data_IF_411790261700
#
_entry.id   IF_411790261700
#
_cell.length_a   1.000
_cell.length_b   1.000
_cell.length_c   1.000
_cell.angle_alpha   90.00
_cell.angle_beta   90.00
_cell.angle_gamma   90.00
#
_symmetry.space_group_name_H-M   'P 1'
#
loop_
_entity.id
_entity.type
_entity.pdbx_description
1 polymer ?
#
# COMPACT_ATOMS: atom_id res chain seq x y z
N UNK A 1 -13.00 27.45 13.72
CA UNK A 1 -11.40 27.97 12.87
C UNK A 1 -10.32 27.61 14.25
N UNK A 2 -10.80 27.65 15.57
CA UNK A 2 -9.45 27.51 16.37
C UNK A 2 -8.20 26.77 16.37
N UNK A 3 -8.86 25.63 16.92
CA UNK A 3 -8.39 24.30 16.80
C UNK A 3 -7.87 23.98 15.43
N UNK A 4 -7.90 24.67 14.54
CA UNK A 4 -7.09 24.23 13.11
C UNK A 4 -5.41 25.06 13.12
N UNK A 5 -5.23 26.02 14.43
CA UNK A 5 -4.50 26.91 14.37
C UNK A 5 -3.91 26.62 15.64
N UNK A 6 -4.64 25.61 16.54
CA UNK A 6 -3.78 25.51 18.22
C UNK A 6 -4.40 23.99 18.20
N UNK A 7 -3.39 23.67 18.91
CA UNK A 7 -3.26 22.17 19.41
C UNK A 7 -3.43 22.44 20.85
N UNK A 8 -3.87 21.22 21.34
CA UNK A 8 -4.65 21.20 23.36
C UNK A 8 -3.04 19.96 23.43
N UNK A 9 -2.70 20.49 24.63
CA UNK A 9 -1.48 19.52 24.82
C UNK A 9 -1.63 19.04 26.66
N UNK A 10 -2.70 17.96 26.58
CA UNK A 10 -2.54 17.09 28.25
C UNK A 10 -0.99 17.22 28.98
N UNK A 11 -0.57 16.77 29.71
CA UNK A 11 -0.05 16.48 30.93
C UNK A 11 -0.98 15.78 31.68
N UNK A 12 0.00 15.62 33.14
CA UNK A 12 -0.73 15.10 34.25
C UNK A 12 -1.68 15.81 35.23
N UNK A 13 -0.97 17.01 34.83
CA UNK A 13 -1.33 18.14 36.20
C UNK A 13 -2.14 19.59 35.33
N UNK A 14 -1.81 19.83 33.95
CA UNK A 14 -2.14 20.88 33.27
C UNK A 14 -2.88 20.78 31.87
N UNK A 15 -3.26 21.63 31.22
CA UNK A 15 -3.32 21.31 29.77
C UNK A 15 -2.97 22.82 29.28
N UNK A 16 -2.22 22.52 28.57
CA UNK A 16 -1.99 24.11 27.43
C UNK A 16 -2.52 23.93 26.27
N UNK A 17 -2.54 24.97 25.73
CA UNK A 17 -2.93 25.37 24.35
C UNK A 17 -1.52 26.15 23.22
N UNK A 18 -1.01 25.43 22.95
CA UNK A 18 -0.15 25.74 21.95
C UNK A 18 -0.47 26.40 20.34
N UNK A 19 -0.10 27.49 19.67
CA UNK A 19 -0.22 27.70 18.26
C UNK A 19 0.66 26.72 17.39
N UNK A 20 0.13 26.24 16.30
CA UNK A 20 0.87 25.54 15.16
C UNK A 20 1.38 26.66 14.20
N UNK A 21 2.36 25.93 13.73
CA UNK A 21 2.56 26.71 12.52
C UNK A 21 1.52 26.83 11.45
N UNK A 22 1.87 27.30 10.04
CA UNK A 22 1.12 27.83 8.82
C UNK A 22 1.21 26.36 8.29
N UNK A 23 1.79 24.93 7.78
CA UNK A 23 1.90 24.85 7.16
C UNK A 23 1.18 23.21 8.47
N UNK A 24 1.43 23.46 9.47
CA UNK A 24 0.45 22.08 10.51
C UNK A 24 -0.65 22.42 10.19
N UNK A 25 -1.20 24.18 10.30
CA UNK A 25 -2.59 24.57 10.25
C UNK A 25 -3.20 23.95 9.33
N UNK A 26 -2.43 23.94 7.57
CA UNK A 26 -2.75 22.97 6.63
C UNK A 26 -3.08 21.48 6.21
N UNK A 27 -2.22 21.25 6.96
CA UNK A 27 -2.20 19.59 7.16
C UNK A 27 -3.02 19.45 7.89
N UNK A 28 -3.83 19.56 8.81
CA UNK A 28 -4.65 19.17 9.73
C UNK A 28 -5.87 20.03 8.99
N UNK A 29 -5.83 20.68 8.42
CA UNK A 29 -7.40 20.95 7.45
C UNK A 29 -7.23 19.98 6.48
N UNK A 30 -6.74 19.62 5.87
CA UNK A 30 -6.29 18.70 4.48
C UNK A 30 -6.85 17.25 5.84
N UNK A 31 -6.45 17.31 6.29
CA UNK A 31 -6.51 15.36 7.42
C UNK A 31 -7.67 15.90 7.61
N UNK A 32 -8.19 16.71 8.14
CA UNK A 32 -9.33 17.13 8.81
C UNK A 32 -11.12 16.70 7.71
N UNK A 33 -10.27 16.81 6.19
CA UNK A 33 -10.95 17.18 4.60
C UNK A 33 -11.01 15.31 4.68
N UNK A 34 -10.29 14.82 4.22
CA UNK A 34 -9.79 13.84 4.16
C UNK A 34 -10.85 12.88 4.98
N UNK A 35 -10.46 12.89 6.55
CA UNK A 35 -11.25 12.16 7.49
C UNK A 35 -12.93 12.27 7.50
N UNK A 36 -13.46 13.74 6.63
CA UNK A 36 -14.77 13.85 6.39
C UNK A 36 -15.60 12.75 5.54
N UNK A 37 -14.55 13.17 4.22
CA UNK A 37 -14.63 12.36 3.35
C UNK A 37 -14.62 10.88 3.17
N UNK A 38 -13.59 10.20 3.77
CA UNK A 38 -13.35 8.44 4.33
C UNK A 38 -14.58 8.06 4.86
N UNK A 39 -15.25 8.83 6.08
CA UNK A 39 -16.34 8.89 6.95
C UNK A 39 -17.93 9.03 6.06
N UNK A 40 -17.76 9.74 5.18
CA UNK A 40 -18.97 10.21 4.31
C UNK A 40 -19.13 8.66 3.11
N UNK A 41 -17.82 8.50 2.66
CA UNK A 41 -17.72 6.93 1.90
C UNK A 41 -18.29 5.78 2.63
N UNK A 42 -17.63 5.21 3.85
CA UNK A 42 -17.58 4.63 4.99
C UNK A 42 -19.25 4.61 5.23
N UNK A 43 -20.13 5.71 5.00
CA UNK A 43 -21.90 5.41 5.19
C UNK A 43 -22.58 5.14 4.34
N UNK A 44 -21.98 5.76 3.13
CA UNK A 44 -22.13 5.58 2.08
C UNK A 44 -22.68 3.91 1.00
N UNK A 45 -21.23 3.29 1.93
CA UNK A 45 -20.78 1.87 1.55
C UNK A 45 -21.83 0.69 2.60
N UNK A 46 -21.86 1.46 4.01
CA UNK A 46 -23.16 0.92 4.72
C UNK A 46 -24.07 1.04 4.43
N UNK A 47 -24.65 2.15 3.89
CA UNK A 47 -26.11 2.84 3.52
C UNK A 47 -26.16 1.56 2.48
N UNK A 48 -25.77 1.32 1.39
CA UNK A 48 -25.81 0.54 0.48
C UNK A 48 -25.82 -0.49 0.89
N UNK A 49 -25.32 -1.51 2.10
CA UNK A 49 -25.42 -2.80 2.47
C UNK A 49 -26.46 -3.36 3.04
N UNK A 50 -26.71 -2.14 3.81
CA UNK A 50 -28.09 -2.40 4.61
C UNK A 50 -29.11 -2.28 3.94
N UNK A 51 -29.29 -1.61 2.63
CA UNK A 51 -30.40 -1.60 2.03
C UNK A 51 -30.24 -2.83 1.22
N UNK A 52 -29.24 -3.45 0.29
CA UNK A 52 -29.18 -4.90 -0.08
C UNK A 52 -29.06 -6.28 0.84
N UNK A 53 -29.09 -5.93 2.29
CA UNK A 53 -29.36 -6.76 2.89
C UNK A 53 -30.38 -7.92 2.75
N UNK A 54 -30.41 -9.16 2.70
CA UNK A 54 -31.01 -10.07 2.75
C UNK A 54 -31.74 -11.08 4.56
N UNK A 55 -33.13 -10.66 4.54
CA UNK A 55 -33.37 -11.61 5.49
C UNK A 55 -33.59 -13.13 5.39
N UNK A 56 -33.14 -13.71 4.53
CA UNK A 56 -32.85 -14.95 4.20
C UNK A 56 -31.48 -15.39 4.22
N UNK A 57 -31.11 -17.20 4.40
CA UNK A 57 -29.90 -17.87 5.08
C UNK A 57 -29.26 -17.46 3.44
N UNK A 58 -27.84 -16.74 3.76
CA UNK A 58 -27.47 -16.95 2.23
C UNK A 58 -26.61 -18.69 2.29
N UNK A 59 -26.97 -19.22 1.19
CA UNK A 59 -26.76 -20.59 0.66
C UNK A 59 -25.38 -20.10 -0.05
N UNK A 60 -25.04 -19.56 -0.90
CA UNK A 60 -23.76 -19.20 -2.07
C UNK A 60 -23.56 -17.32 -2.68
N UNK A 61 -22.48 -17.39 -2.92
CA UNK A 61 -22.48 -15.96 -3.39
C UNK A 61 -21.68 -16.24 -4.45
N UNK A 62 -22.25 -15.48 -5.32
CA UNK A 62 -20.62 -14.98 -6.58
C UNK A 62 -20.40 -13.62 -6.50
N UNK A 63 -19.20 -13.28 -6.14
CA UNK A 63 -18.12 -12.59 -5.80
C UNK A 63 -17.57 -11.92 -7.50
N UNK A 64 -17.92 -10.55 -7.40
CA UNK A 64 -16.97 -9.96 -8.50
C UNK A 64 -16.40 -9.02 -8.16
N UNK A 65 -14.73 -8.86 -8.79
CA UNK A 65 -13.84 -8.10 -8.15
C UNK A 65 -13.82 -7.14 -9.07
N UNK A 66 -13.69 -5.81 -8.68
CA UNK A 66 -13.44 -4.46 -9.73
C UNK A 66 -12.48 -3.90 -8.97
N UNK A 67 -11.10 -3.71 -9.33
CA UNK A 67 -10.02 -2.77 -8.47
C UNK A 67 -9.43 -1.71 -9.82
N UNK A 68 -8.55 -1.21 -9.32
CA UNK A 68 -8.11 -0.33 -10.18
C UNK A 68 -6.70 -1.29 -10.60
N UNK A 69 -7.17 -1.01 -12.14
CA UNK A 69 -5.81 -1.75 -12.94
C UNK A 69 -3.84 -1.01 -12.37
N UNK A 70 -3.16 -2.01 -12.90
CA UNK A 70 -1.76 -1.39 -12.93
C UNK A 70 -2.00 0.11 -13.33
N UNK A 71 -0.93 0.74 -12.72
CA UNK A 71 -0.53 2.27 -12.56
C UNK A 71 0.65 2.71 -13.06
N UNK A 72 1.31 3.57 -13.72
CA UNK A 72 2.61 4.02 -14.12
C UNK A 72 2.35 5.30 -14.73
N UNK A 73 2.64 6.50 -13.70
CA UNK A 73 2.32 8.17 -14.13
C UNK A 73 3.94 8.23 -14.28
N UNK A 74 4.44 9.46 -14.95
CA UNK A 74 5.99 10.70 -15.49
C UNK A 74 6.05 10.74 -13.25
N UNK A 75 5.27 11.08 -11.99
CA UNK A 75 5.64 10.97 -11.11
C UNK A 75 4.57 10.05 -9.98
N UNK A 76 4.92 8.80 -9.55
CA UNK A 76 4.58 7.79 -9.04
C UNK A 76 4.69 8.34 -7.61
N UNK A 77 3.73 8.67 -6.48
CA UNK A 77 3.76 8.36 -4.98
C UNK A 77 2.96 6.73 -4.64
N UNK A 78 3.09 7.39 -3.26
CA UNK A 78 2.52 5.78 -2.65
C UNK A 78 1.02 5.52 -2.48
N UNK A 79 0.27 6.48 -3.75
CA UNK A 79 -0.77 6.06 -4.18
C UNK A 79 -0.82 4.73 -4.82
N UNK A 80 0.12 4.85 -6.19
CA UNK A 80 0.35 4.26 -7.29
C UNK A 80 0.94 2.71 -6.70
N UNK A 81 2.18 2.70 -5.79
CA UNK A 81 2.55 2.28 -4.95
C UNK A 81 1.76 1.07 -4.09
N UNK A 82 0.49 1.53 -3.59
CA UNK A 82 -0.67 0.84 -3.33
C UNK A 82 -1.34 -0.07 -4.20
N UNK A 83 -1.66 0.64 -5.50
CA UNK A 83 -2.36 0.22 -6.51
C UNK A 83 -2.01 -0.77 -7.00
N UNK A 84 -0.14 -0.76 -7.53
CA UNK A 84 0.57 -2.09 -8.23
C UNK A 84 0.73 -3.24 -6.98
N UNK A 85 0.84 -3.02 -5.87
CA UNK A 85 1.30 -4.23 -5.13
C UNK A 85 -0.02 -4.52 -4.88
N UNK A 86 -1.51 -3.96 -4.82
CA UNK A 86 -2.46 -4.79 -5.00
C UNK A 86 -2.88 -5.74 -6.12
N UNK A 87 -2.63 -5.05 -7.45
CA UNK A 87 -1.92 -5.62 -8.42
C UNK A 87 -0.98 -7.15 -8.51
N UNK A 88 -0.13 -6.57 -8.20
CA UNK A 88 0.89 -8.11 -7.79
C UNK A 88 0.43 -9.25 -7.11
N UNK A 89 -0.49 -8.79 -5.77
CA UNK A 89 -1.27 -9.57 -5.03
C UNK A 89 -2.18 -10.84 -6.05
N UNK A 90 -3.34 -9.76 -7.18
CA UNK A 90 -3.88 -10.14 -8.12
C UNK A 90 -2.96 -11.42 -8.48
N UNK A 91 -2.03 -10.75 -9.55
CA UNK A 91 -1.30 -11.87 -10.00
C UNK A 91 -1.03 -12.82 -9.54
N UNK A 92 -0.40 -13.10 -8.28
CA UNK A 92 0.01 -14.09 -7.72
C UNK A 92 -1.31 -15.35 -7.08
N UNK A 93 -2.20 -14.54 -7.19
CA UNK A 93 -3.56 -15.21 -6.91
C UNK A 93 -4.03 -16.12 -8.19
N UNK A 94 -3.71 -15.15 -9.27
CA UNK A 94 -3.73 -15.49 -10.60
C UNK A 94 -3.07 -16.89 -11.01
N UNK A 95 -1.76 -16.27 -10.66
CA UNK A 95 -0.81 -17.44 -10.86
C UNK A 95 -0.93 -18.66 -9.88
N UNK A 96 -1.23 -18.44 -9.02
CA UNK A 96 -1.62 -19.98 -7.94
C UNK A 96 -2.92 -20.66 -8.07
N UNK A 97 -3.80 -20.44 -8.66
CA UNK A 97 -4.76 -20.91 -9.21
C UNK A 97 -5.10 -21.66 -10.94
N UNK A 98 -4.14 -20.62 -11.70
CA UNK A 98 -4.37 -21.29 -13.25
C UNK A 98 -3.36 -22.33 -13.66
N UNK A 99 -1.66 -22.00 -13.03
CA UNK A 99 -1.19 -22.45 -13.21
C UNK A 99 -0.04 -23.98 -12.19
N UNK A 100 -0.49 -23.28 -10.35
CA UNK A 100 0.07 -24.27 -9.20
C UNK A 100 -1.15 -25.43 -9.28
N UNK A 101 -1.87 -24.93 -8.89
CA UNK A 101 -3.12 -25.89 -8.24
C UNK A 101 -3.72 -26.48 -9.29
N UNK A 102 -3.65 -26.11 -11.03
CA UNK A 102 -4.45 -26.86 -12.24
C UNK A 102 -3.12 -28.08 -12.13
N UNK A 103 -1.94 -27.92 -12.19
CA UNK A 103 -0.73 -28.92 -12.81
C UNK A 103 -0.85 -29.61 -11.16
N UNK A 104 -1.10 -29.44 -9.71
CA UNK A 104 -0.87 -30.32 -8.89
C UNK A 104 -2.42 -31.27 -9.03
N UNK A 105 -3.24 -30.98 -9.61
CA UNK A 105 -4.50 -31.70 -9.65
C UNK A 105 -4.03 -32.93 -10.65
N UNK A 106 -3.50 -32.40 -11.87
CA UNK A 106 -3.16 -33.06 -13.16
C UNK A 106 -2.46 -34.07 -12.62
N UNK A 107 -1.20 -34.02 -11.93
CA UNK A 107 -0.02 -34.65 -11.00
C UNK A 107 -0.95 -35.73 -10.23
N UNK A 108 -1.81 -35.57 -9.27
CA UNK A 108 -2.58 -36.22 -8.40
C UNK A 108 -3.34 -37.12 -9.12
N UNK A 109 -4.30 -36.68 -10.52
CA UNK A 109 -4.73 -37.56 -11.31
C UNK A 109 -4.22 -38.60 -12.09
N UNK A 110 -2.89 -38.88 -11.99
CA UNK A 110 -2.20 -39.99 -12.60
C UNK A 110 -2.07 -39.24 -14.35
N UNK A 111 -2.12 -37.81 -15.20
CA UNK A 111 -2.22 -38.01 -16.24
C UNK A 111 -0.69 -37.47 -16.70
N UNK A 112 -0.51 -37.63 -17.87
CA UNK A 112 0.73 -37.29 -18.58
C UNK A 112 0.74 -35.75 -18.64
N UNK A 113 1.24 -35.24 -18.38
CA UNK A 113 1.41 -33.97 -18.18
C UNK A 113 2.45 -33.27 -18.35
N UNK A 114 3.14 -32.17 -19.03
CA UNK A 114 4.03 -31.62 -19.15
C UNK A 114 4.31 -30.27 -18.55
N UNK A 115 4.87 -30.00 -17.09
CA UNK A 115 5.30 -28.58 -16.60
C UNK A 115 5.45 -27.67 -17.36
N UNK A 116 4.14 -26.22 -17.43
CA UNK A 116 4.06 -24.95 -17.71
C UNK A 116 5.15 -24.29 -16.93
N UNK A 117 6.21 -23.48 -17.50
CA UNK A 117 6.94 -22.89 -16.45
C UNK A 117 5.91 -21.06 -16.80
N UNK A 118 6.31 -20.63 -15.67
CA UNK A 118 5.59 -18.90 -15.78
C UNK A 118 5.88 -18.31 -14.81
N UNK A 119 5.80 -17.06 -15.35
CA UNK A 119 6.60 -15.89 -13.96
C UNK A 119 6.04 -15.93 -12.92
N UNK A 120 6.87 -16.43 -12.13
CA UNK A 120 6.32 -16.37 -10.21
C UNK A 120 6.89 -14.80 -9.58
N UNK A 121 6.05 -14.17 -9.17
CA UNK A 121 5.73 -12.62 -8.64
C UNK A 121 6.39 -13.06 -7.24
N UNK A 122 6.54 -13.99 -6.49
CA UNK A 122 6.60 -13.84 -5.18
C UNK A 122 7.47 -13.11 -4.62
N UNK A 123 9.13 -13.03 -4.91
CA UNK A 123 9.21 -12.42 -4.78
C UNK A 123 9.26 -10.93 -4.97
N UNK A 124 9.20 -10.45 -5.71
CA UNK A 124 8.26 -9.03 -6.08
C UNK A 124 7.51 -8.76 -4.43
N UNK A 125 6.37 -9.65 -4.52
CA UNK A 125 5.70 -9.68 -2.97
C UNK A 125 6.65 -9.67 -1.94
N UNK A 126 7.39 -10.58 -1.61
CA UNK A 126 8.38 -10.32 -0.46
C UNK A 126 9.57 -9.23 -0.49
N UNK A 127 9.58 -8.59 -1.61
CA UNK A 127 10.20 -7.32 -1.60
C UNK A 127 9.64 -6.25 -0.97
N UNK A 128 7.43 -6.13 -0.81
CA UNK A 128 7.12 -5.30 -0.50
C UNK A 128 6.75 -5.86 0.96
N UNK A 129 6.24 -6.78 1.34
CA UNK A 129 5.62 -7.24 2.63
C UNK A 129 5.91 -8.26 3.14
N UNK A 130 7.36 -8.47 3.04
CA UNK A 130 7.82 -9.27 4.18
C UNK A 130 9.06 -8.52 5.01
N UNK A 131 9.48 -9.43 6.32
CA UNK A 131 10.08 -8.76 7.02
C UNK A 131 11.37 -7.84 6.72
N UNK A 132 11.87 -7.00 6.97
CA UNK A 132 12.79 -6.14 6.37
C UNK A 132 12.37 -5.69 4.43
N UNK A 133 11.21 -6.05 4.22
CA UNK A 133 10.17 -5.32 3.14
C UNK A 133 10.05 -3.66 3.43
N UNK A 134 9.48 -3.44 2.19
CA UNK A 134 9.39 -2.00 2.52
C UNK A 134 8.51 -1.21 2.46
N UNK A 135 7.49 -2.30 3.00
CA UNK A 135 6.25 -1.10 4.14
C UNK A 135 6.91 -1.78 5.37
N UNK A 136 7.58 -2.61 5.81
CA UNK A 136 8.11 -3.18 7.15
C UNK A 136 8.93 -1.95 7.51
N UNK A 137 10.05 -1.15 6.68
CA UNK A 137 10.61 -0.42 6.50
C UNK A 137 9.90 1.32 7.03
N UNK A 138 8.95 1.11 6.30
CA UNK A 138 8.16 2.13 5.94
C UNK A 138 7.47 2.47 7.55
N UNK A 139 6.75 1.41 8.44
CA UNK A 139 5.98 1.26 9.14
C UNK A 139 7.21 1.63 10.51
N UNK A 140 8.42 0.84 10.27
CA UNK A 140 9.77 0.95 11.34
C UNK A 140 10.02 2.70 11.75
N UNK A 141 9.98 2.96 10.24
CA UNK A 141 10.47 4.48 10.51
C UNK A 141 9.17 5.74 10.21
N UNK A 142 8.27 5.68 10.43
CA UNK A 142 6.83 5.74 10.83
C UNK A 142 6.63 6.09 12.31
N UNK A 143 7.35 4.90 12.97
CA UNK A 143 7.27 5.16 14.64
C UNK A 143 8.17 6.02 14.78
N UNK A 144 9.30 6.47 14.62
CA UNK A 144 10.48 7.16 14.44
C UNK A 144 9.76 8.85 14.64
N UNK A 145 10.00 9.06 15.81
CA UNK A 145 9.52 10.72 15.79
C UNK A 145 10.18 12.33 15.27
N UNK A 146 11.04 11.69 14.78
CA UNK A 146 11.90 12.36 13.68
C UNK A 146 12.33 11.50 12.62
N UNK A 147 11.73 10.31 12.30
CA UNK A 147 11.91 9.99 10.86
C UNK A 147 11.12 10.69 9.94
N UNK A 148 11.97 10.79 8.28
CA UNK A 148 11.74 11.26 7.15
C UNK A 148 11.30 10.26 6.38
N UNK A 149 11.01 10.96 5.23
CA UNK A 149 11.00 9.88 3.84
C UNK A 149 12.80 9.93 3.17
N UNK A 150 13.32 10.95 3.39
CA UNK A 150 14.90 10.39 3.15
C UNK A 150 15.33 9.49 3.96
N UNK A 151 15.08 9.58 5.68
CA UNK A 151 15.32 8.76 6.25
C UNK A 151 15.27 7.31 6.12
N UNK A 152 13.96 7.19 5.48
CA UNK A 152 13.59 5.74 5.36
C UNK A 152 13.89 4.99 3.73
N UNK A 153 14.10 6.31 2.80
CA UNK A 153 14.60 5.27 1.28
C UNK A 153 15.69 5.74 1.69
N UNK A 154 17.42 5.85 2.14
CA UNK A 154 18.29 5.66 2.80
C UNK A 154 18.43 4.40 3.29
N UNK A 155 17.61 4.14 4.21
CA UNK A 155 17.55 2.52 4.83
C UNK A 155 17.00 1.65 3.69
N UNK A 156 16.01 2.15 2.76
CA UNK A 156 15.72 1.05 1.19
C UNK A 156 16.95 0.65 0.78
N UNK A 157 17.82 1.62 0.67
CA UNK A 157 18.85 1.89 -0.27
C UNK A 157 20.21 0.57 0.75
N UNK A 158 20.21 0.88 1.85
CA UNK A 158 20.95 -0.09 2.55
C UNK A 158 20.63 -1.66 2.77
N UNK A 159 19.35 -2.09 2.96
CA UNK A 159 18.73 -2.96 3.06
C UNK A 159 18.31 -3.65 1.58
N UNK A 160 17.78 -3.28 0.68
CA UNK A 160 17.09 -4.06 -0.07
C UNK A 160 18.24 -3.47 -1.82
N UNK A 161 19.44 -3.17 -1.92
CA UNK A 161 20.47 -2.92 -2.86
C UNK A 161 20.88 -3.89 -3.96
N UNK A 162 20.73 -5.49 -2.74
CA UNK A 162 21.25 -6.61 -3.52
C UNK A 162 20.03 -6.95 -4.34
N UNK A 163 19.15 -6.50 -4.06
CA UNK A 163 17.77 -7.33 -4.61
C UNK A 163 17.63 -7.18 -6.40
N UNK A 164 17.28 -7.61 -7.10
CA UNK A 164 17.44 -7.91 -8.54
C UNK A 164 16.27 -6.68 -8.53
N UNK A 165 15.29 -7.16 -8.03
CA UNK A 165 13.93 -6.18 -7.94
C UNK A 165 14.21 -5.21 -7.61
N UNK A 166 14.47 -4.26 -6.87
CA UNK A 166 14.89 -2.98 -6.33
C UNK A 166 16.32 -2.55 -7.13
N UNK A 167 16.04 -0.73 -7.40
CA UNK A 167 16.86 -0.21 -7.93
C UNK A 167 16.97 1.10 -7.49
N UNK A 168 17.82 1.35 -7.27
CA UNK A 168 18.37 2.99 -6.99
C UNK A 168 18.39 3.83 -8.53
N UNK A 169 17.29 4.87 -8.61
CA UNK A 169 17.73 5.63 -10.26
C UNK A 169 19.26 6.30 -9.48
N UNK A 170 19.95 5.96 -10.89
CA UNK A 170 21.35 6.80 -11.16
C UNK A 170 21.31 8.73 -11.10
N UNK A 171 19.90 9.13 -11.37
CA UNK A 171 20.04 10.35 -11.66
C UNK A 171 19.36 10.84 -10.45
N UNK A 172 18.42 10.41 -9.50
CA UNK A 172 17.40 10.41 -8.62
C UNK A 172 17.76 10.24 -7.15
N UNK A 173 17.90 11.31 -6.05
CA UNK A 173 18.30 10.50 -4.83
C UNK A 173 16.81 10.63 -3.61
N UNK A 174 16.33 11.14 -4.41
CA UNK A 174 14.77 11.04 -3.82
C UNK A 174 13.51 9.96 -4.24
N UNK A 175 13.85 8.82 -4.78
CA UNK A 175 13.29 7.67 -5.40
C UNK A 175 14.11 6.31 -5.38
N UNK A 176 13.21 5.58 -5.62
CA UNK A 176 13.67 3.95 -5.83
C UNK A 176 12.58 3.39 -7.05
N UNK A 177 12.92 2.24 -7.36
CA UNK A 177 12.17 1.30 -8.75
C UNK A 177 12.32 0.44 -8.18
N UNK A 178 11.03 -0.22 -8.11
CA UNK A 178 10.27 -1.59 -8.41
C UNK A 178 10.38 -2.22 -9.58
N UNK A 179 10.78 -3.51 -10.07
CA UNK A 179 10.51 -4.49 -11.02
C UNK A 179 9.12 -5.39 -10.92
N UNK A 180 8.16 -4.54 -10.92
CA UNK A 180 6.50 -5.29 -11.02
C UNK A 180 6.24 -6.32 -12.20
N UNK A 181 5.61 -7.67 -12.03
CA UNK A 181 5.50 -8.16 -13.22
C UNK A 181 4.85 -7.58 -14.50
N UNK A 182 4.19 -6.30 -14.61
CA UNK A 182 4.05 -5.54 -15.28
C UNK A 182 5.05 -4.82 -15.85
N UNK A 183 5.72 -3.80 -15.61
CA UNK A 183 6.75 -2.65 -15.98
C UNK A 183 7.44 -2.59 -14.38
N UNK A 184 8.85 -1.65 -14.65
CA UNK A 184 9.46 -1.28 -13.77
C UNK A 184 8.69 0.21 -13.48
N UNK A 185 8.59 0.65 -12.22
CA UNK A 185 7.88 2.02 -11.93
C UNK A 185 8.99 2.36 -10.85
N UNK A 186 9.32 3.67 -10.87
CA UNK A 186 10.24 4.73 -10.30
C UNK A 186 9.19 5.36 -9.40
N UNK A 187 9.19 5.21 -8.13
CA UNK A 187 8.28 5.99 -6.97
C UNK A 187 8.97 7.57 -5.98
N UNK A 188 8.42 8.25 -6.29
CA UNK A 188 9.02 9.24 -5.56
C UNK A 188 8.77 9.06 -3.53
N UNK A 189 9.95 9.23 -2.77
CA UNK A 189 9.65 9.01 -1.52
C UNK A 189 8.88 10.22 -1.29
N UNK A 190 8.84 11.26 -1.80
CA UNK A 190 8.24 12.63 -0.33
C UNK A 190 6.85 12.21 -0.52
N UNK A 191 6.27 12.05 1.46
CA UNK A 191 4.97 12.23 1.22
C UNK A 191 4.70 10.39 1.57
N UNK A 192 5.29 9.58 1.42
CA UNK A 192 5.44 8.36 1.62
C UNK A 192 5.11 8.42 3.20
N UNK A 193 6.09 8.66 4.15
CA UNK A 193 5.93 8.51 5.93
C UNK A 193 4.01 9.39 6.08
N UNK A 194 4.12 10.86 5.58
CA UNK A 194 2.46 11.35 5.93
C UNK A 194 1.68 10.72 5.77
N UNK A 195 1.90 9.70 4.30
CA UNK A 195 0.63 9.03 3.90
C UNK A 195 -0.17 7.61 4.52
N UNK A 196 1.31 7.56 5.04
CA UNK A 196 1.31 6.11 5.50
C UNK A 196 0.77 6.04 7.23
N UNK A 197 0.69 7.47 7.89
CA UNK A 197 0.59 7.64 9.12
C UNK A 197 -0.90 8.20 9.26
#
# INVERSE_FOLDING_TARGET
AHWLCHRKLKTASETFVKSVSKMNAIHGRDALAKHIYAKLFSWIVSSINNALKSSEKQHSFIGVLDIYGFETFDINSFEQFCINYANEKLQQQFNLHVFKLEQEEYMKEDIPWTLIDFYDNQPAIDLIEAKMGILDLLDEECLFPQGTDQSWLQKLYNYLDANPLFEKPRLSNEAFVIQHFADKVEYQCRGFLEKNR
#
